data_IF_530208288634
#
_entry.id   IF_530208288634
#
_cell.length_a   1.000
_cell.length_b   1.000
_cell.length_c   1.000
_cell.angle_alpha   90.00
_cell.angle_beta   90.00
_cell.angle_gamma   90.00
#
_symmetry.space_group_name_H-M   'P 1'
#
loop_
_entity.id
_entity.type
_entity.pdbx_description
1 polymer ?
#
# COMPACT_ATOMS: atom_id res chain seq x y z
N UNK A 1 17.74 19.99 -0.05
CA UNK A 1 18.01 18.79 1.01
C UNK A 1 17.42 18.85 2.06
N UNK A 2 16.38 18.64 2.66
CA UNK A 2 16.01 19.02 3.44
C UNK A 2 16.24 18.42 4.81
N UNK A 3 16.66 18.87 6.03
CA UNK A 3 16.91 18.24 7.60
C UNK A 3 15.90 17.03 7.54
N UNK A 4 16.43 16.01 8.24
CA UNK A 4 15.57 14.96 8.74
C UNK A 4 14.62 15.42 10.22
N UNK A 5 13.54 16.13 10.12
CA UNK A 5 12.81 16.53 11.64
C UNK A 5 13.26 15.03 12.70
N UNK A 6 13.42 14.08 12.61
CA UNK A 6 14.32 12.86 13.73
C UNK A 6 15.04 12.54 13.17
N UNK A 7 15.80 12.21 13.58
CA UNK A 7 17.23 10.96 13.41
C UNK A 7 17.08 10.01 14.98
N UNK A 8 17.17 8.73 14.07
CA UNK A 8 16.81 7.75 15.12
C UNK A 8 18.29 6.94 14.94
N UNK A 9 18.95 6.42 15.85
CA UNK A 9 20.06 5.23 16.27
C UNK A 9 19.83 4.00 15.29
N UNK A 10 20.43 3.37 14.59
CA UNK A 10 20.17 2.33 14.06
C UNK A 10 19.86 0.99 14.97
N UNK A 11 20.34 1.20 16.09
CA UNK A 11 20.17 -0.21 16.82
C UNK A 11 18.35 0.43 17.70
N UNK A 12 18.02 1.63 17.35
CA UNK A 12 16.39 1.39 17.87
C UNK A 12 15.58 1.47 16.95
N UNK A 13 16.03 1.85 15.03
CA UNK A 13 15.35 0.89 14.09
C UNK A 13 14.98 -0.44 13.81
N UNK A 14 16.63 -1.50 14.54
CA UNK A 14 16.04 -2.44 14.33
C UNK A 14 15.04 -3.08 15.56
N UNK A 15 15.12 -2.37 16.34
CA UNK A 15 13.98 -2.89 17.87
C UNK A 15 12.96 -2.91 17.41
N UNK A 16 12.26 -1.65 16.83
CA UNK A 16 10.96 -1.30 16.28
C UNK A 16 10.92 -2.38 15.13
N UNK A 17 11.76 -2.79 14.28
CA UNK A 17 11.38 -3.55 12.97
C UNK A 17 11.18 -4.81 13.76
N UNK A 18 11.83 -5.60 14.85
CA UNK A 18 11.63 -7.00 15.10
C UNK A 18 10.03 -6.51 16.42
N UNK A 19 10.04 -5.52 16.88
CA UNK A 19 8.73 -5.45 17.99
C UNK A 19 7.49 -5.35 17.12
N UNK A 20 7.39 -5.09 15.82
CA UNK A 20 6.65 -4.78 14.70
C UNK A 20 6.23 -6.10 13.74
N UNK A 21 7.40 -6.55 13.46
CA UNK A 21 7.20 -8.09 12.72
C UNK A 21 6.49 -9.02 14.33
N UNK A 22 7.11 -8.86 15.39
CA UNK A 22 6.86 -10.03 15.83
C UNK A 22 5.19 -9.58 16.67
N UNK A 23 4.10 -8.48 16.73
CA UNK A 23 3.32 -7.88 17.03
C UNK A 23 2.42 -7.70 15.81
N UNK A 24 3.17 -8.32 14.57
CA UNK A 24 1.85 -8.53 13.31
C UNK A 24 2.23 -9.88 12.91
N UNK A 25 2.53 -10.50 14.32
CA UNK A 25 3.28 -12.10 13.90
C UNK A 25 3.61 -12.77 12.26
N UNK A 26 4.57 -11.59 12.14
CA UNK A 26 5.18 -11.73 11.23
C UNK A 26 3.98 -11.79 9.45
N UNK A 27 2.72 -11.34 9.77
CA UNK A 27 1.83 -11.08 8.75
C UNK A 27 2.18 -9.87 7.98
N UNK A 28 3.20 -9.55 7.26
CA UNK A 28 3.68 -8.61 6.49
C UNK A 28 3.04 -8.40 5.14
N UNK A 29 2.45 -8.98 4.98
CA UNK A 29 1.38 -9.22 3.30
C UNK A 29 0.09 -8.43 3.95
N UNK A 30 -0.20 -6.97 3.98
CA UNK A 30 -1.14 -6.46 4.30
C UNK A 30 -1.96 -6.81 2.75
N UNK A 31 -3.44 -6.86 2.40
CA UNK A 31 -4.38 -6.57 1.74
C UNK A 31 -4.82 -5.46 1.94
N UNK A 32 -4.59 -4.28 0.56
CA UNK A 32 -5.20 -3.23 0.85
C UNK A 32 -6.12 -3.26 -0.26
N UNK A 33 -7.12 -2.10 -0.62
CA UNK A 33 -8.26 -1.81 -1.58
C UNK A 33 -7.11 -1.96 -3.03
N UNK A 34 -5.98 -1.94 -3.03
CA UNK A 34 -5.55 -1.95 -4.41
C UNK A 34 -5.11 -3.23 -4.76
N UNK A 35 -5.26 -4.09 -3.91
CA UNK A 35 -5.63 -5.84 -4.20
C UNK A 35 -6.21 -6.29 -4.68
N UNK A 36 -7.56 -5.83 -4.89
CA UNK A 36 -8.82 -5.86 -6.09
C UNK A 36 -9.45 -5.18 -7.05
N UNK A 37 -7.77 -4.23 -7.37
CA UNK A 37 -7.90 -3.40 -8.58
C UNK A 37 -8.33 -4.51 -9.71
N UNK A 38 -7.60 -5.73 -10.18
CA UNK A 38 -7.57 -6.17 -11.42
C UNK A 38 -8.90 -6.54 -11.53
N UNK A 39 -9.10 -7.54 -9.89
CA UNK A 39 -10.45 -8.35 -9.94
C UNK A 39 -11.61 -7.21 -10.48
N UNK A 40 -12.03 -6.05 -9.93
CA UNK A 40 -12.96 -4.96 -9.92
C UNK A 40 -12.96 -4.56 -11.56
N UNK A 41 -12.17 -4.33 -12.06
CA UNK A 41 -11.40 -3.43 -13.42
C UNK A 41 -12.39 -4.88 -14.35
N UNK A 42 -11.53 -5.96 -14.23
CA UNK A 42 -11.99 -7.50 -14.94
C UNK A 42 -13.41 -7.24 -15.11
N UNK A 43 -13.88 -7.17 -13.59
CA UNK A 43 -15.48 -7.59 -13.45
C UNK A 43 -16.49 -6.49 -13.88
N UNK A 44 -15.65 -5.03 -14.14
CA UNK A 44 -16.57 -3.80 -14.89
C UNK A 44 -16.51 -3.67 -16.01
N UNK A 45 -15.27 -4.06 -16.67
CA UNK A 45 -14.91 -3.95 -18.10
C UNK A 45 -15.12 -5.17 -18.73
N UNK A 46 -15.79 -6.20 -18.35
CA UNK A 46 -16.53 -7.63 -18.99
C UNK A 46 -15.51 -7.65 -19.72
N UNK A 47 -14.03 -8.19 -19.28
CA UNK A 47 -12.93 -8.62 -19.80
C UNK A 47 -12.17 -7.73 -20.93
N UNK A 48 -12.44 -6.56 -21.10
CA UNK A 48 -11.50 -6.17 -21.94
C UNK A 48 -10.16 -5.59 -20.94
N UNK A 49 -9.42 -5.81 -21.41
CA UNK A 49 -7.68 -5.42 -20.79
C UNK A 49 -7.74 -3.89 -20.08
N UNK A 50 -8.22 -3.94 -19.10
CA UNK A 50 -8.14 -1.76 -18.56
C UNK A 50 -7.19 -1.49 -19.40
N UNK A 51 -7.51 0.10 -19.43
CA UNK A 51 -6.66 0.82 -20.01
C UNK A 51 -5.90 1.36 -18.93
N UNK A 52 -5.13 1.59 -18.73
CA UNK A 52 -3.54 2.00 -18.05
C UNK A 52 -4.13 3.62 -17.45
N UNK A 53 -5.20 4.14 -18.25
CA UNK A 53 -5.88 5.24 -17.22
C UNK A 53 -6.97 5.28 -16.69
N UNK A 54 -7.57 3.52 -16.30
CA UNK A 54 -8.71 3.64 -15.69
C UNK A 54 -8.41 3.06 -14.43
N UNK A 55 -6.47 2.38 -14.63
CA UNK A 55 -6.08 2.10 -13.31
C UNK A 55 -5.64 3.12 -12.67
N UNK A 56 -4.94 4.17 -13.05
CA UNK A 56 -5.12 5.29 -12.47
C UNK A 56 -5.68 5.97 -11.70
N UNK A 57 -6.94 6.11 -12.45
CA UNK A 57 -8.13 6.79 -11.66
C UNK A 57 -8.52 5.94 -10.60
N UNK A 58 -8.48 4.78 -11.30
CA UNK A 58 -9.16 3.99 -9.64
C UNK A 58 -8.33 4.08 -8.52
N UNK A 59 -6.98 4.14 -9.02
CA UNK A 59 -6.00 4.74 -7.48
C UNK A 59 -6.35 5.20 -7.17
N UNK A 60 -6.14 6.75 -7.52
CA UNK A 60 -6.70 7.99 -7.19
C UNK A 60 -8.08 8.11 -6.36
N UNK A 61 -8.72 7.56 -6.99
CA UNK A 61 -10.14 7.17 -6.02
C UNK A 61 -10.11 6.55 -4.83
N UNK A 62 -9.31 5.69 -4.89
CA UNK A 62 -9.07 4.69 -3.29
C UNK A 62 -8.36 5.71 -2.49
N UNK A 63 -6.74 6.56 -2.98
CA UNK A 63 -6.08 7.35 -2.26
C UNK A 63 -7.13 8.31 -1.55
N UNK A 64 -8.00 8.83 -2.50
CA UNK A 64 -8.95 10.01 -1.76
C UNK A 64 -9.81 9.36 -0.83
N UNK A 65 -9.97 8.25 -0.92
CA UNK A 65 -11.62 7.55 -0.06
C UNK A 65 -10.95 7.08 1.20
N UNK A 66 -9.49 7.22 1.52
CA UNK A 66 -8.68 6.41 2.54
C UNK A 66 -8.46 7.37 3.29
N UNK A 67 -8.24 8.83 3.04
CA UNK A 67 -8.25 9.74 3.90
C UNK A 67 -9.10 10.16 4.74
#
# INVERSE_FOLDING_TARGET
VGESKFVFEPRTIQRMELLLLNTLKWKMNAVTPLSFIDFFLYRITHANPPALSLVSKTVELILTATK
#
